data_IF_978980056370
#
_entry.id   IF_978980056370
#
_cell.length_a   1.000
_cell.length_b   1.000
_cell.length_c   1.000
_cell.angle_alpha   90.00
_cell.angle_beta   90.00
_cell.angle_gamma   90.00
#
_symmetry.space_group_name_H-M   'P 1'
#
loop_
_entity.id
_entity.type
_entity.pdbx_description
1 polymer ?
#
# COMPACT_ATOMS: atom_id res chain seq x y z
N UNK A 1 -14.60 -21.66 -11.08
CA UNK A 1 -14.47 -22.30 -9.72
C UNK A 1 -15.36 -21.50 -8.36
N UNK A 2 -15.58 -23.03 -8.32
CA UNK A 2 -16.61 -22.75 -6.92
C UNK A 2 -15.66 -22.43 -5.26
N UNK A 3 -16.44 -21.82 -4.46
CA UNK A 3 -15.47 -21.39 -2.87
C UNK A 3 -15.98 -22.10 -1.65
N UNK A 4 -15.77 -23.06 -1.44
CA UNK A 4 -16.10 -23.67 -0.58
C UNK A 4 -16.20 -23.20 0.99
N UNK A 5 -17.19 -22.79 1.61
CA UNK A 5 -17.51 -21.98 2.71
C UNK A 5 -17.35 -22.60 4.09
N UNK A 6 -16.69 -22.50 4.92
CA UNK A 6 -16.13 -23.19 6.29
C UNK A 6 -16.19 -22.47 7.41
N UNK A 7 -17.88 -22.18 7.88
CA UNK A 7 -17.46 -21.09 9.22
C UNK A 7 -16.96 -21.70 10.07
N UNK A 8 -16.45 -20.10 11.12
CA UNK A 8 -16.12 -20.92 12.50
C UNK A 8 -17.12 -21.03 13.19
N UNK A 9 -17.02 -22.31 14.37
CA UNK A 9 -17.98 -22.57 15.16
C UNK A 9 -17.58 -21.57 16.59
N UNK A 10 -16.68 -20.82 16.41
CA UNK A 10 -16.45 -19.80 17.54
C UNK A 10 -16.17 -18.28 17.30
N UNK A 11 -17.32 -17.51 16.69
CA UNK A 11 -16.83 -16.32 16.25
C UNK A 11 -16.01 -15.69 17.49
N UNK A 12 -14.96 -14.86 16.63
CA UNK A 12 -14.20 -13.91 17.54
C UNK A 12 -14.99 -12.70 18.33
N UNK A 13 -14.82 -11.89 19.11
CA UNK A 13 -15.20 -10.91 20.03
C UNK A 13 -14.47 -10.10 19.12
N UNK A 14 -15.43 -8.29 18.66
CA UNK A 14 -14.61 -7.18 17.67
C UNK A 14 -14.27 -6.99 18.68
N UNK A 15 -12.50 -6.07 18.14
CA UNK A 15 -11.99 -5.02 19.30
C UNK A 15 -12.85 -3.91 19.42
N UNK A 16 -12.35 -3.10 20.27
CA UNK A 16 -12.69 -1.35 20.28
C UNK A 16 -12.40 -0.89 18.88
N UNK A 17 -13.46 -0.08 18.62
CA UNK A 17 -12.87 0.54 17.40
C UNK A 17 -12.33 1.74 17.56
N UNK A 18 -12.21 2.56 19.18
CA UNK A 18 -11.79 3.82 19.38
C UNK A 18 -9.66 2.95 19.95
N UNK A 19 -9.70 1.76 19.44
CA UNK A 19 -8.18 1.30 19.95
C UNK A 19 -7.39 0.37 19.10
N UNK A 20 -8.22 0.96 17.44
CA UNK A 20 -7.79 -0.59 16.84
C UNK A 20 -6.36 -0.72 16.29
N UNK A 21 -5.53 -0.03 16.19
CA UNK A 21 -4.16 0.73 15.71
C UNK A 21 -3.68 0.16 14.20
N UNK A 22 -3.07 -0.50 13.69
CA UNK A 22 -2.73 -1.18 12.52
C UNK A 22 -2.01 -2.45 12.56
N UNK A 23 -3.30 -3.52 11.95
CA UNK A 23 -2.40 -5.00 11.50
C UNK A 23 -2.91 -5.85 12.99
N UNK A 24 -3.27 -5.27 13.80
CA UNK A 24 -2.93 -6.03 15.12
C UNK A 24 -4.09 -6.88 15.33
N UNK A 25 -5.36 -6.64 14.77
CA UNK A 25 -6.90 -7.49 14.94
C UNK A 25 -7.07 -7.99 13.36
N UNK A 26 -7.23 -9.37 13.76
CA UNK A 26 -7.87 -10.14 12.55
C UNK A 26 -8.92 -10.72 12.87
N UNK A 27 -10.12 -10.84 11.61
CA UNK A 27 -10.80 -11.43 11.53
C UNK A 27 -11.36 -12.66 11.82
N UNK A 28 -12.38 -13.33 11.97
CA UNK A 28 -12.83 -14.44 12.23
C UNK A 28 -12.64 -15.43 10.88
N UNK A 29 -12.48 -15.24 9.55
CA UNK A 29 -12.30 -15.97 8.51
C UNK A 29 -10.65 -15.46 7.79
N UNK A 30 -10.60 -16.56 6.68
CA UNK A 30 -9.85 -16.31 5.83
C UNK A 30 -10.11 -16.95 4.19
N UNK A 31 -9.53 -16.30 2.97
CA UNK A 31 -9.78 -17.09 2.05
C UNK A 31 -8.14 -17.78 1.87
N UNK A 32 -8.39 -18.72 1.35
CA UNK A 32 -7.20 -20.02 0.74
C UNK A 32 -7.39 -20.62 -0.40
N UNK A 33 -6.13 -20.69 -1.38
CA UNK A 33 -6.63 -20.90 -2.62
C UNK A 33 -5.06 -21.82 -3.01
N UNK A 34 -4.90 -22.64 -3.54
CA UNK A 34 -3.65 -23.53 -3.81
C UNK A 34 -2.96 -23.90 -5.63
N UNK A 35 -2.08 -23.72 -5.76
CA UNK A 35 -1.34 -23.62 -7.23
C UNK A 35 -1.07 -25.02 -7.42
N UNK A 36 -1.72 -25.73 -8.45
CA UNK A 36 -0.07 -26.47 -8.75
C UNK A 36 -0.34 -26.39 -10.33
N UNK A 37 1.13 -26.61 -11.25
CA UNK A 37 1.34 -26.82 -12.07
C UNK A 37 -0.09 -27.91 -13.39
N UNK A 38 -0.42 -29.23 -12.99
CA UNK A 38 -1.30 -29.68 -13.36
C UNK A 38 -2.53 -29.72 -13.42
N UNK A 39 -2.66 -28.60 -12.47
CA UNK A 39 -4.87 -28.33 -12.35
C UNK A 39 -4.92 -26.85 -12.43
N UNK A 40 -3.79 -25.62 -12.21
CA UNK A 40 -4.04 -24.56 -11.87
C UNK A 40 -4.16 -24.25 -10.52
N UNK A 41 -4.80 -22.70 -10.37
CA UNK A 41 -5.73 -22.64 -9.46
C UNK A 41 -6.83 -23.32 -8.98
N UNK A 42 -6.56 -23.70 -7.76
CA UNK A 42 -7.70 -24.81 -7.11
C UNK A 42 -7.80 -24.87 -5.71
N UNK A 43 -9.18 -25.65 -5.10
CA UNK A 43 -9.48 -25.44 -3.40
C UNK A 43 -9.46 -24.22 -3.22
N UNK A 44 -10.35 -23.54 -3.75
CA UNK A 44 -10.64 -22.17 -3.30
C UNK A 44 -11.94 -22.34 -2.12
N UNK A 45 -11.49 -21.48 -1.25
CA UNK A 45 -11.82 -21.69 0.31
C UNK A 45 -12.47 -20.66 1.28
N UNK A 46 -13.06 -20.40 1.94
CA UNK A 46 -12.68 -19.40 2.76
C UNK A 46 -13.16 -20.19 4.27
N UNK A 47 -12.69 -20.33 4.86
CA UNK A 47 -11.78 -20.78 6.56
C UNK A 47 -11.83 -20.08 7.85
N UNK A 48 -12.21 -20.89 8.98
CA UNK A 48 -11.66 -20.05 10.30
C UNK A 48 -10.35 -19.76 10.05
N UNK A 49 -9.97 -18.10 10.67
CA UNK A 49 -8.69 -17.94 10.46
C UNK A 49 -7.67 -18.36 11.55
N UNK A 50 -6.60 -18.75 11.29
CA UNK A 50 -5.88 -19.32 11.89
C UNK A 50 -4.27 -19.76 11.14
N UNK A 51 -3.36 -20.71 11.53
CA UNK A 51 -1.96 -20.09 11.71
C UNK A 51 -1.95 -21.29 9.93
N UNK A 52 -1.01 -20.79 9.13
CA UNK A 52 -0.50 -21.69 8.59
C UNK A 52 0.48 -22.86 8.36
N UNK A 53 0.10 -23.98 8.17
CA UNK A 53 1.10 -25.15 8.11
C UNK A 53 2.06 -25.16 6.76
N UNK A 54 3.71 -24.78 7.26
CA UNK A 54 4.54 -24.88 6.18
C UNK A 54 5.54 -25.82 6.82
N UNK A 55 6.06 -26.50 5.48
CA UNK A 55 7.27 -27.00 5.36
C UNK A 55 8.24 -26.67 6.20
N UNK A 56 9.73 -26.80 7.10
CA UNK A 56 10.85 -26.32 7.04
C UNK A 56 11.59 -25.93 5.70
N UNK A 57 10.95 -26.47 4.78
CA UNK A 57 12.33 -26.28 3.60
C UNK A 57 11.08 -25.41 2.19
N UNK A 58 10.00 -25.06 2.77
CA UNK A 58 9.04 -23.99 1.64
C UNK A 58 10.08 -22.68 1.30
N UNK A 59 9.78 -22.83 0.20
CA UNK A 59 10.98 -21.76 -0.48
C UNK A 59 10.46 -20.12 -0.22
N UNK A 60 9.18 -19.86 -0.19
CA UNK A 60 9.26 -18.58 0.80
C UNK A 60 10.44 -18.07 1.97
N UNK A 61 10.06 -19.13 2.89
CA UNK A 61 10.68 -19.01 3.81
C UNK A 61 12.67 -18.48 3.71
N UNK A 62 13.45 -18.77 2.31
CA UNK A 62 14.45 -19.19 2.19
C UNK A 62 14.60 -18.08 1.33
N UNK A 63 14.03 -17.85 -0.05
CA UNK A 63 14.20 -16.94 -0.90
C UNK A 63 13.30 -15.78 -1.18
N UNK A 64 12.23 -15.67 -0.16
CA UNK A 64 11.46 -14.41 -0.58
C UNK A 64 10.29 -14.28 -1.51
N UNK A 65 10.22 -15.48 -2.60
CA UNK A 65 9.26 -15.13 -3.79
C UNK A 65 7.65 -15.23 -3.12
N UNK A 66 7.71 -13.92 -2.78
CA UNK A 66 5.96 -13.51 -2.12
C UNK A 66 5.82 -12.47 -2.79
N UNK A 67 4.30 -12.24 -3.23
CA UNK A 67 4.22 -10.64 -3.13
C UNK A 67 2.65 -10.66 -2.33
N UNK A 68 2.43 -9.43 -2.52
CA UNK A 68 1.50 -9.20 -1.37
C UNK A 68 0.56 -7.57 -2.31
N UNK A 69 -1.00 -7.35 -1.95
CA UNK A 69 -1.38 -6.46 -1.83
C UNK A 69 -2.10 -5.68 -0.63
N UNK A 70 -2.24 -4.37 -0.67
CA UNK A 70 -3.23 -3.66 0.24
C UNK A 70 -4.12 -2.71 -0.37
N UNK A 71 -5.45 -3.61 0.16
CA UNK A 71 -6.82 -2.32 0.01
C UNK A 71 -7.57 -2.57 1.12
N UNK A 72 -8.56 -1.52 1.18
CA UNK A 72 -9.73 -1.50 2.23
C UNK A 72 -10.52 -1.67 1.95
N UNK A 73 -11.75 -1.75 2.76
CA UNK A 73 -12.72 -2.46 2.54
C UNK A 73 -13.80 -0.66 3.40
N UNK A 74 -14.49 0.54 2.92
CA UNK A 74 -15.15 1.46 3.78
C UNK A 74 -16.54 1.33 3.78
N UNK A 75 -16.75 1.41 5.29
CA UNK A 75 -17.90 1.62 5.83
C UNK A 75 -18.94 2.81 5.16
N UNK A 76 -19.82 2.98 4.32
CA UNK A 76 -20.49 4.92 3.86
C UNK A 76 -20.82 4.93 5.11
N UNK A 77 -21.82 6.39 5.15
CA UNK A 77 -22.56 7.04 6.25
C UNK A 77 -23.62 6.54 6.24
N UNK A 78 -24.51 5.72 5.26
CA UNK A 78 -25.44 4.86 4.43
C UNK A 78 -25.70 3.86 4.85
N UNK A 79 -24.52 2.96 5.72
CA UNK A 79 -23.72 1.69 6.14
C UNK A 79 -23.57 0.56 5.16
N UNK A 80 -23.36 1.08 4.08
CA UNK A 80 -22.81 0.23 2.57
C UNK A 80 -21.58 0.46 2.77
N UNK A 81 -21.29 -1.14 1.98
CA UNK A 81 -19.93 -1.50 2.04
C UNK A 81 -19.37 -1.48 0.93
N UNK A 82 -18.15 -0.62 0.67
CA UNK A 82 -17.40 -0.60 -0.42
C UNK A 82 -15.88 -0.93 -0.32
N UNK A 83 -15.65 -1.04 -2.11
CA UNK A 83 -14.06 -0.86 -1.63
C UNK A 83 -13.71 0.03 -3.15
N UNK A 84 -12.70 0.87 -3.02
CA UNK A 84 -11.87 1.71 -3.91
C UNK A 84 -10.85 1.19 -4.29
N UNK A 85 -11.56 1.10 -5.95
CA UNK A 85 -10.44 0.64 -7.01
C UNK A 85 -10.07 -0.75 -6.80
N UNK A 86 -10.53 -1.86 -6.33
CA UNK A 86 -10.19 -3.46 -6.14
C UNK A 86 -9.21 -4.06 -7.45
N UNK A 87 -10.19 -3.71 -8.53
CA UNK A 87 -9.64 -3.72 -10.32
C UNK A 87 -8.18 -3.69 -10.05
N UNK A 88 -7.43 -2.28 -9.94
CA UNK A 88 -6.38 -1.93 -10.21
C UNK A 88 -5.22 -3.19 -9.26
N UNK A 89 -5.89 -3.18 -7.66
CA UNK A 89 -4.56 -4.00 -6.74
C UNK A 89 -4.90 -5.29 -7.73
N UNK A 90 -5.34 -5.59 -8.01
CA UNK A 90 -5.44 -7.28 -8.56
C UNK A 90 -4.68 -7.31 -10.14
N UNK A 91 -4.59 -6.11 -10.74
CA UNK A 91 -4.02 -6.19 -11.63
C UNK A 91 -2.27 -6.12 -11.52
N UNK A 92 -2.51 -5.03 -10.44
CA UNK A 92 -1.10 -4.89 -9.81
C UNK A 92 -0.61 -6.35 -9.17
N UNK A 93 -1.38 -7.08 -8.34
CA UNK A 93 -0.60 -8.55 -7.81
C UNK A 93 -0.62 -9.12 -9.34
N UNK A 94 -0.97 -9.16 -10.29
CA UNK A 94 -0.25 -9.45 -11.70
C UNK A 94 0.83 -9.50 -12.13
N UNK A 95 1.09 -8.49 -11.88
CA UNK A 95 2.23 -7.61 -12.89
C UNK A 95 3.17 -7.78 -11.79
N UNK A 96 3.11 -7.92 -10.12
CA UNK A 96 4.28 -8.43 -9.20
C UNK A 96 4.04 -9.63 -9.42
N UNK A 97 2.98 -10.79 -9.97
CA UNK A 97 3.22 -12.16 -9.91
C UNK A 97 4.70 -12.31 -11.20
N UNK A 98 3.84 -11.50 -12.29
CA UNK A 98 4.92 -11.76 -13.60
C UNK A 98 6.30 -11.69 -13.13
N UNK A 99 6.62 -10.28 -12.63
CA UNK A 99 8.17 -9.96 -12.22
C UNK A 99 8.54 -11.67 -11.14
N UNK A 100 7.97 -11.74 -10.39
CA UNK A 100 8.88 -12.87 -9.40
C UNK A 100 8.54 -14.91 -10.27
N UNK A 101 7.96 -14.49 -11.72
CA UNK A 101 7.99 -16.20 -12.51
C UNK A 101 6.84 -16.71 -11.58
N UNK A 102 5.72 -16.12 -10.81
CA UNK A 102 4.90 -16.30 -10.34
C UNK A 102 3.12 -16.59 -11.24
N UNK A 103 2.39 -17.88 -11.09
CA UNK A 103 0.82 -17.68 -11.64
C UNK A 103 0.06 -16.67 -11.70
N UNK A 104 -0.42 -16.28 -12.60
CA UNK A 104 -1.15 -15.35 -12.44
C UNK A 104 -2.57 -15.64 -11.98
N UNK A 105 -3.55 -14.89 -11.31
CA UNK A 105 -4.58 -15.26 -10.66
C UNK A 105 -5.38 -14.62 -11.64
N UNK A 106 -6.76 -14.70 -12.17
CA UNK A 106 -7.73 -14.55 -12.32
C UNK A 106 -8.71 -13.42 -11.75
N UNK A 107 -8.50 -12.32 -12.43
CA UNK A 107 -8.58 -10.99 -11.65
C UNK A 107 -10.25 -10.65 -11.18
N UNK A 108 -11.01 -11.30 -11.65
CA UNK A 108 -12.90 -11.21 -11.70
C UNK A 108 -12.82 -12.25 -10.78
N UNK A 109 -12.07 -13.63 -10.65
CA UNK A 109 -12.43 -14.45 -9.79
C UNK A 109 -11.91 -13.79 -8.11
N UNK A 110 -10.67 -13.16 -8.31
CA UNK A 110 -10.26 -12.48 -7.02
C UNK A 110 -11.03 -11.87 -6.24
N UNK A 111 -11.63 -10.92 -7.48
CA UNK A 111 -12.36 -10.04 -6.47
C UNK A 111 -14.09 -10.39 -6.30
N UNK A 112 -14.26 -11.62 -6.93
CA UNK A 112 -15.29 -12.38 -6.30
C UNK A 112 -15.19 -12.99 -5.08
N UNK A 113 -13.99 -13.70 -4.91
CA UNK A 113 -13.36 -14.15 -3.53
C UNK A 113 -13.44 -13.27 -2.37
N UNK A 114 -12.76 -12.32 -2.82
CA UNK A 114 -12.85 -11.01 -1.53
C UNK A 114 -13.94 -10.48 -1.02
N UNK A 115 -15.28 -10.30 -2.06
CA UNK A 115 -16.46 -9.85 -1.89
C UNK A 115 -17.30 -11.22 -1.14
N UNK A 116 -17.08 -12.24 -1.24
CA UNK A 116 -17.70 -13.17 -0.50
C UNK A 116 -17.34 -13.24 1.30
N UNK A 117 -15.57 -12.71 0.93
CA UNK A 117 -15.02 -13.29 2.31
C UNK A 117 -15.48 -11.64 2.90
N UNK A 118 -15.76 -10.27 2.09
CA UNK A 118 -16.46 -9.63 3.04
C UNK A 118 -17.79 -9.78 3.36
N UNK A 119 -18.36 -10.26 2.33
CA UNK A 119 -20.07 -10.17 3.16
C UNK A 119 -20.13 -11.35 4.59
N UNK A 120 -18.90 -12.44 4.43
CA UNK A 120 -19.30 -13.03 5.53
C UNK A 120 -18.64 -12.44 7.00
N UNK A 121 -17.44 -11.33 6.35
CA UNK A 121 -16.86 -10.63 7.66
C UNK A 121 -17.55 -9.05 7.92
N UNK A 122 -18.49 -9.47 7.57
CA UNK A 122 -19.07 -7.80 6.80
C UNK A 122 -19.47 -6.33 8.01
N UNK A 123 -19.25 -7.35 9.68
CA UNK A 123 -19.72 -6.65 11.19
C UNK A 123 -18.40 -6.47 11.16
N UNK A 124 -17.25 -6.67 10.44
CA UNK A 124 -16.11 -6.26 10.82
C UNK A 124 -15.56 -5.06 10.21
N UNK A 125 -16.25 -4.70 9.35
CA UNK A 125 -15.65 -3.11 9.02
C UNK A 125 -16.45 -1.96 9.40
N UNK A 126 -15.74 -1.44 10.37
CA UNK A 126 -15.52 -0.56 11.61
C UNK A 126 -16.56 0.36 10.91
N UNK A 127 -17.35 1.41 11.87
CA UNK A 127 -17.97 2.54 12.06
C UNK A 127 -17.15 3.70 12.01
N UNK A 128 -16.41 3.73 13.00
CA UNK A 128 -16.03 4.98 13.84
C UNK A 128 -15.20 6.07 12.44
N UNK A 129 -15.27 6.99 12.74
CA UNK A 129 -14.61 7.86 11.51
C UNK A 129 -13.37 7.82 11.30
N UNK A 130 -13.12 7.91 10.00
CA UNK A 130 -11.57 7.12 9.59
C UNK A 130 -10.56 5.89 10.18
N UNK A 131 -11.54 5.11 10.56
CA UNK A 131 -11.94 3.61 10.31
C UNK A 131 -11.94 2.93 9.07
N UNK A 132 -11.15 1.65 8.63
CA UNK A 132 -11.65 1.13 7.64
C UNK A 132 -11.23 -0.78 8.19
N UNK A 133 -11.48 -1.34 7.33
CA UNK A 133 -10.98 -2.52 6.85
C UNK A 133 -9.88 -3.31 6.23
N UNK A 134 -8.61 -3.03 6.63
CA UNK A 134 -7.33 -3.64 5.76
C UNK A 134 -7.57 -4.82 5.27
N UNK A 135 -7.50 -5.15 3.86
CA UNK A 135 -7.45 -6.20 3.80
C UNK A 135 -6.13 -6.67 2.82
N UNK A 136 -5.41 -7.75 3.08
CA UNK A 136 -4.21 -8.35 2.58
C UNK A 136 -4.16 -9.38 1.61
N UNK A 137 -4.29 -9.62 0.36
CA UNK A 137 -3.87 -10.20 -0.69
C UNK A 137 -2.58 -10.74 -0.10
N UNK A 138 -2.17 -11.96 -0.30
CA UNK A 138 -0.81 -12.43 -0.44
C UNK A 138 -0.68 -13.56 -1.24
N UNK A 139 0.37 -13.84 -2.17
CA UNK A 139 0.86 -15.15 -2.49
C UNK A 139 2.42 -15.58 -2.47
N UNK A 140 2.67 -16.54 -1.80
CA UNK A 140 3.67 -16.67 -2.42
C UNK A 140 4.19 -18.58 -1.97
N UNK A 141 5.28 -18.57 -2.54
CA UNK A 141 5.88 -20.00 -3.39
C UNK A 141 6.00 -20.74 -1.93
N UNK A 142 5.29 -22.06 -2.47
CA UNK A 142 4.96 -23.17 -1.44
C UNK A 142 6.25 -24.33 -0.79
N UNK A 143 6.47 -24.68 -2.29
CA UNK A 143 7.59 -26.01 -2.72
C UNK A 143 8.35 -26.08 -1.35
N UNK A 144 8.11 -27.53 -1.25
CA UNK A 144 9.31 -27.74 -0.11
C UNK A 144 10.45 -28.01 -0.45
N UNK A 145 11.27 -26.96 -0.99
CA UNK A 145 12.29 -27.05 -1.96
C UNK A 145 13.73 -26.46 -1.48
N UNK A 146 14.97 -26.66 -1.37
CA UNK A 146 16.28 -25.27 -1.40
C UNK A 146 17.26 -25.17 -2.28
N UNK A 147 16.57 -25.47 -3.90
CA UNK A 147 17.46 -25.42 -5.09
C UNK A 147 16.98 -23.87 -5.54
N UNK A 148 17.52 -22.74 -5.71
CA UNK A 148 17.42 -21.55 -6.20
C UNK A 148 16.41 -21.58 -7.76
N UNK A 149 15.19 -21.39 -7.77
CA UNK A 149 14.42 -21.27 -8.55
C UNK A 149 12.79 -20.81 -8.30
N UNK A 150 12.28 -20.68 -9.41
CA UNK A 150 10.81 -20.68 -9.16
C UNK A 150 10.32 -21.37 -8.97
N UNK A 151 9.42 -21.31 -7.94
CA UNK A 151 8.28 -22.45 -7.01
C UNK A 151 7.47 -22.64 -8.13
N UNK A 152 7.23 -24.37 -8.29
CA UNK A 152 6.11 -24.93 -9.14
C UNK A 152 4.47 -24.63 -8.41
N UNK A 153 4.61 -24.72 -7.08
CA UNK A 153 3.23 -24.39 -6.11
C UNK A 153 4.17 -23.32 -5.48
N UNK A 154 2.39 -22.88 -5.53
CA UNK A 154 1.47 -21.65 -4.66
C UNK A 154 0.58 -21.61 -3.62
N UNK A 155 0.27 -20.63 -2.79
CA UNK A 155 -0.39 -20.52 -1.84
C UNK A 155 -1.01 -18.90 -2.18
N UNK A 156 -2.48 -18.76 -2.67
CA UNK A 156 -2.56 -17.49 -2.27
C UNK A 156 -3.80 -17.41 -1.42
N UNK A 157 -3.68 -16.10 -0.13
CA UNK A 157 -4.63 -16.52 0.39
C UNK A 157 -5.20 -14.26 1.05
N UNK A 158 -6.41 -14.48 1.67
CA UNK A 158 -6.81 -13.16 1.92
C UNK A 158 -7.05 -12.75 3.37
N UNK A 159 -6.38 -12.18 4.67
CA UNK A 159 -6.82 -11.72 5.77
C UNK A 159 -6.79 -10.29 5.56
N UNK A 160 -8.36 -10.46 6.38
CA UNK A 160 -9.06 -8.54 6.66
C UNK A 160 -8.37 -8.32 8.08
N UNK A 161 -8.02 -7.20 8.28
CA UNK A 161 -7.61 -6.62 9.87
C UNK A 161 -8.57 -4.89 10.06
N UNK A 162 -9.61 -4.42 11.06
CA UNK A 162 -9.38 -3.59 11.23
C UNK A 162 -8.74 -2.97 11.90
N UNK A 163 -8.19 -1.53 11.00
CA UNK A 163 -7.61 -0.47 11.21
C UNK A 163 -8.81 0.73 11.59
N UNK A 164 -7.39 1.68 12.49
CA UNK A 164 -7.43 3.32 12.52
C UNK A 164 -6.44 3.89 11.80
N UNK A 165 -5.96 4.96 12.31
CA UNK A 165 -4.84 6.13 12.10
C UNK A 165 -3.75 5.15 11.34
N UNK A 166 -3.24 5.51 10.30
CA UNK A 166 -1.76 4.90 9.56
C UNK A 166 -0.77 4.69 10.81
N UNK A 167 -0.71 6.15 10.69
CA UNK A 167 0.20 7.20 12.17
C UNK A 167 -0.41 7.50 13.26
N UNK A 168 0.60 7.42 14.44
CA UNK A 168 -0.30 8.43 15.58
C UNK A 168 -0.60 9.66 15.20
N UNK A 169 0.62 10.14 14.37
CA UNK A 169 0.50 11.70 14.03
C UNK A 169 -1.18 12.27 13.04
N UNK A 170 -1.81 10.69 12.92
CA UNK A 170 -3.02 11.02 11.98
C UNK A 170 -2.77 11.63 10.78
N UNK A 171 -3.46 12.70 10.59
CA UNK A 171 -3.41 13.47 9.22
C UNK A 171 -2.26 14.68 9.58
N UNK A 172 -1.82 14.35 10.22
CA UNK A 172 0.00 15.78 11.04
C UNK A 172 0.90 15.74 9.50
N UNK A 173 1.50 16.48 9.76
CA UNK A 173 2.92 16.66 8.53
C UNK A 173 3.89 15.89 9.60
N UNK A 174 4.64 14.50 9.29
CA UNK A 174 5.65 13.94 9.74
C UNK A 174 6.95 14.29 9.25
N UNK A 175 8.13 14.06 9.79
CA UNK A 175 9.42 14.38 9.81
C UNK A 175 10.15 12.99 9.00
N UNK A 176 11.08 13.54 7.82
CA UNK A 176 11.38 12.42 6.54
C UNK A 176 12.59 12.85 7.12
N UNK A 177 13.80 11.50 7.26
CA UNK A 177 14.84 11.73 6.99
C UNK A 177 15.76 11.25 5.42
N UNK A 178 16.28 11.97 4.60
CA UNK A 178 17.10 11.74 3.59
C UNK A 178 18.14 10.37 3.60
N UNK A 179 17.91 8.81 3.41
CA UNK A 179 18.87 8.55 3.39
C UNK A 179 20.00 7.91 2.06
N UNK A 180 21.40 8.63 2.35
CA UNK A 180 22.63 8.54 1.78
C UNK A 180 23.45 7.44 1.34
N UNK A 181 23.22 6.52 2.15
CA UNK A 181 23.71 5.11 2.26
C UNK A 181 22.91 4.08 1.83
N UNK A 182 21.98 3.88 1.60
CA UNK A 182 20.87 2.76 1.87
C UNK A 182 19.68 2.90 0.42
N UNK A 183 19.89 2.37 -0.80
CA UNK A 183 18.51 2.41 -1.69
C UNK A 183 17.59 1.16 -1.04
N UNK A 184 16.39 1.62 -1.61
CA UNK A 184 14.86 0.52 -1.88
C UNK A 184 15.64 -0.05 -2.85
N UNK A 185 15.64 0.60 -4.03
CA UNK A 185 15.98 -0.67 -5.23
C UNK A 185 16.50 0.02 -6.38
N UNK A 186 16.64 -0.28 -6.94
CA UNK A 186 17.40 -0.36 -8.32
C UNK A 186 16.60 -0.19 -9.70
N UNK A 187 16.50 -0.15 -11.12
CA UNK A 187 15.94 -0.36 -12.31
C UNK A 187 16.70 -1.49 -12.73
N UNK A 188 15.61 -2.13 -13.10
CA UNK A 188 15.63 -3.74 -13.56
C UNK A 188 15.73 -4.75 -12.23
N UNK A 189 15.69 -4.19 -11.25
CA UNK A 189 15.32 -4.79 -9.87
C UNK A 189 13.70 -5.54 -9.80
N UNK A 190 13.04 -5.65 -8.83
CA UNK A 190 12.15 -6.04 -8.47
C UNK A 190 11.46 -4.94 -7.75
N UNK A 191 11.72 -3.90 -7.56
CA UNK A 191 11.00 -2.38 -6.94
C UNK A 191 9.62 -1.65 -7.16
N UNK A 192 9.20 -2.33 -8.47
CA UNK A 192 8.51 -2.22 -9.47
C UNK A 192 7.05 -3.31 -9.27
N UNK A 193 7.79 -3.92 -8.14
CA UNK A 193 6.56 -5.14 -7.51
C UNK A 193 6.34 -5.06 -6.23
N UNK A 194 5.13 -5.26 -5.92
CA UNK A 194 4.89 -5.44 -4.53
C UNK A 194 5.23 -6.99 -3.87
N UNK A 195 6.67 -6.68 -3.22
CA UNK A 195 7.24 -8.19 -3.09
C UNK A 195 7.62 -8.30 -1.68
N UNK A 196 7.72 -9.21 -0.69
CA UNK A 196 8.16 -9.01 0.68
C UNK A 196 9.83 -8.57 1.00
N UNK A 197 10.51 -9.00 -0.36
CA UNK A 197 12.10 -8.65 -0.51
C UNK A 197 12.19 -6.70 -0.05
N UNK A 198 11.15 -6.44 -1.12
CA UNK A 198 11.27 -4.89 -1.05
C UNK A 198 11.46 -4.46 0.82
N UNK A 199 10.35 -4.78 1.48
CA UNK A 199 10.26 -4.63 2.41
C UNK A 199 11.25 -4.74 3.73
N UNK A 200 11.66 -6.11 3.49
CA UNK A 200 12.77 -6.35 4.71
C UNK A 200 14.00 -5.40 4.08
N UNK A 201 14.42 -5.13 2.59
CA UNK A 201 15.86 -4.28 2.61
C UNK A 201 15.37 -2.55 3.36
N UNK A 202 13.81 -2.28 3.50
CA UNK A 202 13.66 -0.87 3.87
C UNK A 202 13.84 -0.78 5.37
N UNK A 203 14.11 -2.38 6.21
CA UNK A 203 14.32 -2.16 8.11
C UNK A 203 15.37 -1.83 8.12
N UNK A 204 15.93 -1.52 8.26
CA UNK A 204 17.44 -1.43 8.79
C UNK A 204 17.25 0.68 8.49
N UNK A 205 17.40 1.28 7.84
CA UNK A 205 17.21 2.74 7.22
C UNK A 205 16.04 3.37 7.70
N UNK A 206 14.56 2.61 7.84
CA UNK A 206 13.59 2.87 8.59
C UNK A 206 14.12 3.12 9.78
N UNK A 207 14.39 1.81 11.08
CA UNK A 207 14.70 1.70 12.35
C UNK A 207 16.00 2.95 12.66
N UNK A 208 16.91 3.21 11.68
CA UNK A 208 17.96 3.92 11.78
C UNK A 208 17.30 5.58 12.18
N UNK A 209 16.45 5.95 10.84
CA UNK A 209 15.36 7.17 11.04
C UNK A 209 14.30 7.03 12.38
N UNK A 210 14.39 6.29 12.69
CA UNK A 210 13.34 6.56 13.76
C UNK A 210 14.10 6.69 14.83
N UNK A 211 15.26 5.93 15.12
CA UNK A 211 16.24 6.50 16.44
C UNK A 211 16.74 7.65 16.48
N UNK A 212 16.69 8.43 15.05
CA UNK A 212 17.50 9.51 14.45
C UNK A 212 16.29 10.79 14.93
N UNK A 213 15.05 10.33 15.46
CA UNK A 213 13.45 10.97 15.53
C UNK A 213 12.56 11.39 14.47
N UNK A 214 13.00 10.34 13.27
CA UNK A 214 11.95 10.76 12.43
C UNK A 214 10.98 9.71 12.26
N UNK A 215 10.03 9.66 10.75
CA UNK A 215 8.88 8.81 10.97
C UNK A 215 9.04 8.21 10.01
N UNK A 216 9.59 8.79 8.62
CA UNK A 216 9.82 7.79 7.61
C UNK A 216 11.30 8.16 7.02
N UNK A 217 11.48 7.51 5.71
CA UNK A 217 12.89 7.77 5.08
C UNK A 217 12.43 8.39 3.44
N UNK A 218 13.22 9.09 3.26
CA UNK A 218 13.25 9.19 1.51
C UNK A 218 14.19 8.39 1.16
N UNK A 219 13.75 7.98 -0.15
CA UNK A 219 14.75 7.20 -1.07
C UNK A 219 15.35 7.85 -2.16
N UNK A 220 16.64 7.78 -2.65
CA UNK A 220 16.98 8.12 -3.46
C UNK A 220 17.48 7.28 -5.07
N UNK A 221 17.41 7.41 -5.94
CA UNK A 221 17.64 6.56 -6.55
C UNK A 221 18.97 5.65 -6.43
N UNK A 222 19.01 4.25 -7.19
CA UNK A 222 20.13 3.72 -6.45
C UNK A 222 21.52 3.65 -7.42
N UNK A 223 20.78 4.50 -8.38
CA UNK A 223 22.50 4.67 -9.05
C UNK A 223 22.95 5.91 -9.36
N UNK A 224 22.58 7.15 -8.77
CA UNK A 224 23.21 8.53 -8.67
C UNK A 224 23.11 8.54 -7.02
N UNK A 225 21.98 8.29 -6.44
CA UNK A 225 21.71 9.25 -5.50
C UNK A 225 21.55 10.29 -5.34
N UNK A 226 21.00 10.87 -6.37
CA UNK A 226 20.39 12.26 -6.13
C UNK A 226 18.52 12.34 -6.19
N UNK A 227 18.50 11.36 -7.60
CA UNK A 227 16.73 11.59 -7.50
C UNK A 227 15.66 11.01 -6.90
N UNK A 228 15.16 11.88 -6.38
CA UNK A 228 13.84 11.15 -5.08
C UNK A 228 12.84 10.21 -6.11
N UNK A 229 12.57 9.12 -5.34
CA UNK A 229 11.83 7.84 -5.70
C UNK A 229 10.85 7.69 -4.49
N UNK A 230 10.81 7.31 -3.38
CA UNK A 230 9.57 7.24 -2.72
C UNK A 230 9.79 7.95 -1.50
N UNK A 231 8.87 7.52 -0.75
CA UNK A 231 8.73 8.29 0.88
C UNK A 231 8.12 6.74 2.16
N UNK A 232 9.06 6.10 2.54
CA UNK A 232 9.06 5.04 3.25
C UNK A 232 8.08 4.07 2.55
N UNK A 233 7.22 3.62 2.36
CA UNK A 233 6.73 2.38 1.31
C UNK A 233 5.49 3.31 0.74
N UNK A 234 5.70 4.81 0.44
CA UNK A 234 4.54 5.34 -0.20
C UNK A 234 5.32 6.41 -1.62
N UNK A 235 4.20 6.64 -2.35
CA UNK A 235 4.69 7.31 -3.35
C UNK A 235 4.91 9.21 -3.12
N UNK A 236 6.01 9.89 -3.31
CA UNK A 236 6.00 11.31 -2.87
C UNK A 236 5.80 12.25 -4.47
N UNK A 237 5.09 13.52 -3.91
CA UNK A 237 4.73 14.31 -4.30
C UNK A 237 5.21 15.87 -4.06
N UNK A 238 5.57 16.63 -4.82
CA UNK A 238 6.57 18.07 -4.30
C UNK A 238 5.56 19.39 -5.29
N UNK A 239 4.95 19.99 -4.31
CA UNK A 239 4.10 20.91 -4.98
C UNK A 239 5.70 22.09 -4.62
N UNK A 240 5.52 22.95 -6.21
CA UNK A 240 6.44 23.52 -6.30
C UNK A 240 5.72 24.89 -7.58
N UNK A 241 6.51 26.00 -7.70
CA UNK A 241 6.00 26.94 -8.84
C UNK A 241 4.39 26.77 -9.03
N UNK A 242 3.83 26.44 -7.93
CA UNK A 242 2.31 25.89 -8.23
C UNK A 242 1.73 25.22 -9.29
N UNK A 243 3.21 23.82 -9.17
CA UNK A 243 2.76 22.97 -10.05
C UNK A 243 2.75 21.61 -8.96
N UNK A 244 2.22 20.45 -9.23
CA UNK A 244 2.53 19.21 -8.05
C UNK A 244 3.50 18.62 -9.12
N UNK A 245 4.83 17.85 -8.73
CA UNK A 245 5.45 17.21 -9.36
C UNK A 245 5.86 15.74 -8.63
N UNK A 246 5.97 14.83 -9.03
CA UNK A 246 6.08 13.31 -9.07
C UNK A 246 7.34 12.79 -9.67
N UNK A 247 8.27 12.07 -9.10
CA UNK A 247 9.11 10.78 -9.57
C UNK A 247 8.31 10.27 -10.75
N UNK A 248 8.68 10.39 -11.97
CA UNK A 248 8.73 9.18 -13.09
C UNK A 248 8.90 7.98 -12.61
N UNK A 249 7.53 7.19 -12.74
CA UNK A 249 7.76 5.47 -13.13
C UNK A 249 9.19 5.10 -13.88
N UNK A 250 10.49 4.55 -12.77
CA UNK A 250 11.72 4.38 -13.63
C UNK A 250 11.80 2.89 -13.64
N UNK A 251 10.89 2.19 -13.17
CA UNK A 251 11.00 0.46 -13.07
C UNK A 251 11.57 -0.11 -11.50
N UNK A 252 12.41 1.15 -10.75
CA UNK A 252 12.22 1.20 -9.07
C UNK A 252 11.59 1.36 -8.50
N UNK A 253 9.97 2.15 -8.84
CA UNK A 253 9.11 2.72 -8.23
C UNK A 253 7.82 2.36 -8.55
N UNK A 254 7.42 1.92 -7.29
CA UNK A 254 5.76 0.85 -7.45
C UNK A 254 5.08 1.62 -7.52
N UNK A 255 4.19 1.35 -8.89
CA UNK A 255 2.81 2.37 -9.55
C UNK A 255 1.75 2.38 -8.32
N UNK A 256 1.77 2.90 -7.67
CA UNK A 256 0.71 3.45 -6.44
C UNK A 256 -0.57 3.69 -7.55
N UNK A 257 -1.80 3.09 -6.86
CA UNK A 257 -3.07 3.40 -7.08
C UNK A 257 -3.85 4.54 -6.79
N UNK A 258 -3.10 4.86 -5.28
CA UNK A 258 -3.45 6.34 -4.83
C UNK A 258 -2.95 7.25 -5.57
N UNK A 259 -1.26 7.19 -5.90
CA UNK A 259 -0.45 7.95 -6.80
C UNK A 259 -1.63 8.19 -8.17
N UNK A 260 -1.42 7.34 -8.41
CA UNK A 260 -2.47 7.50 -10.37
C UNK A 260 -3.84 7.76 -9.84
N UNK A 261 -4.23 8.01 -8.62
CA UNK A 261 -5.48 8.82 -8.02
C UNK A 261 -5.46 9.88 -7.94
N UNK A 262 -4.49 10.53 -6.95
CA UNK A 262 -3.80 11.82 -6.78
C UNK A 262 -3.76 12.28 -8.30
N UNK A 263 -3.21 12.00 -9.20
CA UNK A 263 -2.77 12.42 -10.33
C UNK A 263 -3.97 12.83 -10.95
N UNK A 264 -5.07 11.68 -11.51
CA UNK A 264 -6.14 12.01 -11.97
C UNK A 264 -6.97 13.54 -11.69
N UNK A 265 -7.36 13.18 -9.95
CA UNK A 265 -8.21 14.56 -9.48
C UNK A 265 -7.45 15.83 -9.36
N UNK A 266 -6.66 15.78 -9.09
CA UNK A 266 -5.23 16.81 -9.67
C UNK A 266 -5.81 17.59 -11.03
N UNK A 267 -5.62 17.05 -12.43
CA UNK A 267 -5.76 16.90 -13.77
C UNK A 267 -7.10 17.52 -13.57
N UNK A 268 -7.98 16.94 -12.90
CA UNK A 268 -9.56 16.89 -13.00
C UNK A 268 -9.84 18.50 -12.46
N UNK A 269 -9.24 19.27 -11.39
CA UNK A 269 -8.82 20.45 -11.12
C UNK A 269 -7.97 21.17 -11.79
N UNK A 270 -7.65 21.23 -12.93
CA UNK A 270 -6.79 22.13 -13.57
C UNK A 270 -5.08 22.31 -13.09
N UNK A 271 -5.28 21.42 -12.08
CA UNK A 271 -3.74 21.69 -11.47
C UNK A 271 -2.65 20.88 -12.10
N UNK A 272 -1.82 21.45 -12.46
CA UNK A 272 -0.89 21.18 -13.44
C UNK A 272 0.17 19.99 -12.42
N UNK A 273 0.38 18.72 -13.48
CA UNK A 273 0.82 17.74 -13.07
C UNK A 273 1.81 17.43 -13.77
N UNK A 274 3.36 17.37 -13.28
CA UNK A 274 4.51 16.77 -13.89
C UNK A 274 4.99 15.66 -13.23
N UNK A 275 5.27 14.44 -14.51
CA UNK A 275 5.62 12.98 -13.91
C UNK A 275 7.37 13.32 -14.05
N UNK A 276 8.03 13.65 -14.03
CA UNK A 276 9.61 13.51 -13.81
C UNK A 276 10.53 13.30 -12.88
N UNK A 277 11.75 12.84 -13.55
CA UNK A 277 12.75 12.97 -12.81
C UNK A 277 12.76 14.17 -11.60
N UNK A 278 13.73 14.14 -10.67
CA UNK A 278 13.82 15.63 -9.59
C UNK A 278 14.50 14.93 -8.60
N UNK A 279 15.31 16.17 -8.39
CA UNK A 279 16.78 16.08 -7.81
C UNK A 279 16.27 16.49 -6.11
N UNK A 280 17.44 16.18 -5.32
CA UNK A 280 17.27 16.25 -4.12
C UNK A 280 17.65 17.79 -4.10
N UNK A 281 18.46 17.78 -4.63
CA UNK A 281 19.33 19.28 -4.47
C UNK A 281 18.15 20.25 -5.01
N UNK A 282 17.07 20.05 -5.98
CA UNK A 282 16.04 21.00 -6.82
C UNK A 282 14.63 21.19 -5.90
N UNK A 283 14.81 20.55 -4.98
CA UNK A 283 13.69 20.40 -3.76
C UNK A 283 14.39 21.61 -2.79
N UNK A 284 15.76 21.26 -2.16
CA UNK A 284 16.96 22.29 -2.00
C UNK A 284 16.72 23.27 -1.66
N UNK A 285 16.83 23.77 -3.40
CA UNK A 285 16.98 24.85 -3.61
C UNK A 285 15.35 25.67 -4.31
N UNK A 286 14.51 24.57 -4.51
CA UNK A 286 13.21 25.79 -4.29
C UNK A 286 12.94 26.27 -2.87
N UNK A 287 12.87 25.09 -1.83
CA UNK A 287 12.79 25.59 -0.20
C UNK A 287 13.48 27.35 -0.27
N UNK A 288 15.18 27.22 -0.66
CA UNK A 288 15.71 28.14 -0.01
C UNK A 288 15.41 29.33 -0.92
N UNK A 289 15.02 29.54 -1.68
CA UNK A 289 13.73 30.48 -2.80
C UNK A 289 12.65 30.66 -2.74
N UNK A 290 12.00 30.03 -1.97
CA UNK A 290 10.82 30.03 -1.12
C UNK A 290 9.43 29.62 -2.35
N UNK A 291 10.21 28.61 -3.28
CA UNK A 291 9.19 28.57 -4.92
C UNK A 291 8.76 27.13 -3.89
N UNK A 292 9.37 25.82 -2.86
CA UNK A 292 8.77 24.75 -2.47
C UNK A 292 7.28 25.43 -1.54
N UNK A 293 6.50 24.57 -1.68
CA UNK A 293 5.07 24.90 -0.55
C UNK A 293 4.74 23.92 0.40
N UNK A 294 4.48 22.29 -0.74
CA UNK A 294 4.45 21.71 0.17
C UNK A 294 4.60 19.90 -0.81
N UNK A 295 5.02 18.98 0.85
CA UNK A 295 5.95 17.88 -0.26
C UNK A 295 4.87 16.58 0.89
N UNK A 296 4.43 15.98 -0.06
CA UNK A 296 3.45 14.71 0.98
C UNK A 296 3.60 13.39 0.25
N UNK A 297 3.41 12.16 1.14
CA UNK A 297 3.21 10.94 0.64
C UNK A 297 1.69 10.68 0.61
N UNK A 298 2.30 9.53 -0.47
CA UNK A 298 0.39 9.04 -0.89
C UNK A 298 0.56 7.33 -0.79
N UNK A 299 -0.37 6.73 0.09
CA UNK A 299 -0.10 5.03 -0.24
C UNK A 299 -2.01 5.02 0.26
N UNK A 300 -2.01 3.24 0.23
CA UNK A 300 -3.60 2.76 0.50
C UNK A 300 -3.48 3.22 2.50
N UNK A 301 -2.41 3.11 2.65
CA UNK A 301 -2.46 2.90 4.37
C UNK A 301 -2.56 4.27 4.85
N UNK A 302 -1.82 5.84 4.83
CA UNK A 302 -2.30 6.56 4.89
C UNK A 302 -3.00 7.74 4.23
N UNK A 303 -3.13 7.25 3.02
CA UNK A 303 -4.20 7.95 2.28
C UNK A 303 -3.60 8.91 1.73
N UNK A 304 -2.95 10.10 1.91
CA UNK A 304 -2.20 11.49 2.07
C UNK A 304 -1.40 11.54 3.44
N UNK A 305 0.22 11.47 3.29
CA UNK A 305 0.86 11.93 4.68
C UNK A 305 1.49 13.35 4.19
N UNK A 306 1.29 14.33 4.96
CA UNK A 306 1.70 15.73 4.80
C UNK A 306 3.48 15.64 5.35
N UNK A 307 4.25 16.04 4.58
CA UNK A 307 5.57 16.72 5.32
C UNK A 307 5.43 17.65 5.92
N UNK A 308 6.30 17.85 6.91
CA UNK A 308 6.27 18.67 7.78
C UNK A 308 8.15 19.21 7.83
N UNK A 309 8.76 18.82 7.64
CA UNK A 309 9.93 18.69 8.16
C UNK A 309 10.98 17.51 7.04
N UNK A 310 12.15 17.99 6.28
CA UNK A 310 13.04 17.16 5.81
C UNK A 310 14.59 17.24 6.58
N UNK A 311 15.27 16.29 6.70
CA UNK A 311 16.82 16.42 7.16
C UNK A 311 17.04 15.63 5.77
N UNK A 312 18.64 16.17 5.31
CA UNK A 312 19.54 16.34 4.15
C UNK A 312 20.68 16.24 4.11
N UNK A 313 21.35 15.22 4.76
CA UNK A 313 23.07 15.18 5.85
C UNK A 313 22.84 15.88 7.20
N UNK A 314 23.28 16.93 7.40
CA UNK A 314 23.34 18.26 8.04
C UNK A 314 22.38 18.88 8.58
N UNK A 315 21.55 19.31 7.11
CA UNK A 315 20.78 20.28 6.95
C UNK A 315 19.18 20.15 7.37
N UNK A 316 18.62 20.90 7.87
CA UNK A 316 17.07 20.67 8.29
C UNK A 316 15.88 21.09 7.37
N UNK A 317 15.08 21.12 6.86
CA UNK A 317 14.23 22.34 6.27
C UNK A 317 12.81 21.86 6.84
N UNK A 318 12.25 23.22 7.29
CA UNK A 318 10.68 22.91 7.63
C UNK A 318 9.36 23.45 6.12
N UNK A 319 9.09 22.31 6.01
CA UNK A 319 8.08 22.52 5.17
C UNK A 319 6.45 23.22 5.35
N UNK A 320 6.04 23.77 4.59
CA UNK A 320 4.87 24.94 5.17
C UNK A 320 4.64 25.13 6.61
N UNK A 321 6.09 25.75 7.09
CA UNK A 321 5.72 26.15 8.57
C UNK A 321 5.13 24.64 9.52
N UNK A 322 5.74 23.79 9.03
CA UNK A 322 5.01 22.74 9.52
C UNK A 322 3.62 22.43 9.79
N UNK A 323 3.01 22.80 8.79
CA UNK A 323 1.56 22.91 8.46
C UNK A 323 1.09 22.03 7.36
N UNK A 324 -0.40 21.37 7.56
CA UNK A 324 -0.68 21.12 6.19
C UNK A 324 -1.32 21.52 4.88
N UNK A 325 -0.37 21.25 4.01
CA UNK A 325 -0.62 22.45 3.10
C UNK A 325 -2.37 22.09 2.25
N UNK A 326 -2.73 23.58 1.70
CA UNK A 326 -3.78 22.93 1.17
C UNK A 326 -3.87 22.57 -0.33
N UNK A 327 -3.38 21.96 -0.79
CA UNK A 327 -3.02 20.91 -1.80
C UNK A 327 -3.41 19.65 -1.55
N UNK A 328 -2.59 19.06 -0.47
CA UNK A 328 -2.73 17.54 0.43
C UNK A 328 -3.55 17.44 1.24
N UNK A 329 -4.50 19.17 2.25
CA UNK A 329 -6.04 18.77 2.64
C UNK A 329 -6.79 18.65 1.18
N UNK A 330 -6.93 18.95 0.10
CA UNK A 330 -7.73 19.39 -0.16
C UNK A 330 -7.97 17.44 -1.13
N UNK A 331 -6.77 16.43 -1.33
CA UNK A 331 -6.70 15.76 -2.00
C UNK A 331 -7.30 14.87 -1.08
N UNK A 332 -6.44 15.19 -0.14
CA UNK A 332 -7.15 13.73 1.85
C UNK A 332 -8.62 13.79 1.58
N UNK A 333 -9.08 15.05 1.38
CA UNK A 333 -10.45 14.94 1.74
C UNK A 333 -11.33 14.71 0.40
N UNK A 334 -11.24 14.68 -0.61
CA UNK A 334 -11.72 14.34 -1.61
C UNK A 334 -11.43 12.82 -1.84
N UNK A 335 -10.31 12.31 -1.91
CA UNK A 335 -10.09 10.99 -1.69
C UNK A 335 -11.16 10.04 -0.53
N UNK A 336 -11.08 10.53 0.62
CA UNK A 336 -11.28 10.28 1.30
C UNK A 336 -13.10 10.24 1.55
N UNK A 337 -13.29 11.49 0.74
CA UNK A 337 -15.32 11.71 0.55
C UNK A 337 -15.55 10.34 -0.46
N UNK A 338 -15.00 10.29 -1.57
CA UNK A 338 -15.12 9.16 -2.41
C UNK A 338 -14.53 7.83 -1.72
N UNK A 339 -13.85 7.52 -0.78
CA UNK A 339 -13.87 6.10 -0.12
C UNK A 339 -15.07 5.73 0.41
N UNK A 340 -15.53 6.96 1.52
CA UNK A 340 -16.53 6.82 2.60
C UNK A 340 -17.93 6.45 1.88
N UNK A 341 -17.77 7.05 0.22
CA UNK A 341 -19.22 7.55 -0.55
C UNK A 341 -19.71 8.44 -0.02
N UNK A 342 -19.32 9.31 0.46
CA UNK A 342 -19.63 10.61 0.80
C UNK A 342 -19.75 11.83 -0.70
N UNK A 343 -19.23 11.89 -1.51
CA UNK A 343 -19.06 12.14 -2.92
C UNK A 343 -18.78 10.94 -3.92
N UNK A 344 -19.45 10.77 -5.22
CA UNK A 344 -19.14 9.98 -6.41
C UNK A 344 -17.61 10.22 -6.62
N UNK A 345 -16.73 9.07 -6.95
CA UNK A 345 -15.75 9.55 -7.67
C UNK A 345 -15.94 8.93 -9.04
N UNK A 346 -14.69 9.25 -9.70
CA UNK A 346 -14.73 8.28 -11.14
C UNK A 346 -15.24 7.42 -11.46
N UNK A 347 -15.79 7.20 -12.85
CA UNK A 347 -16.78 5.73 -13.01
C UNK A 347 -15.37 4.65 -13.00
N UNK A 348 -16.01 3.33 -12.07
CA UNK A 348 -15.04 2.59 -12.07
C UNK A 348 -14.48 2.33 -10.85
N UNK A 349 -14.44 3.73 -9.73
CA UNK A 349 -13.30 3.62 -8.71
C UNK A 349 -13.82 3.02 -7.21
N UNK A 350 -15.55 3.41 -7.68
CA UNK A 350 -16.13 2.52 -6.37
C UNK A 350 -16.70 0.92 -6.94
N UNK A 351 -16.32 -0.01 -6.27
CA UNK A 351 -16.76 -1.30 -6.21
C UNK A 351 -17.64 -1.68 -5.01
N UNK A 352 -19.05 -1.84 -5.00
CA UNK A 352 -19.76 -2.20 -4.00
C UNK A 352 -19.74 -3.41 -3.75
N UNK A 353 -19.78 -3.88 -2.60
CA UNK A 353 -19.68 -5.23 -1.97
C UNK A 353 -21.12 -5.36 -1.48
N UNK A 354 -22.17 -4.62 -0.60
CA UNK A 354 -23.31 -5.06 0.18
C UNK A 354 -23.73 -3.38 0.33
#
# INVERSE_FOLDING_TARGET
MQITINKTQQPKARPDESRLGFGTHFTGHMFLMDYHPDQGWHHARITPYGPLSLDPATMVLHYGQGIFEGLKAYRTDSGKIQLFRPQENFKRLNRSARLLCMPSIDDAFALRALKELLVLEKDWVPKQPETSLYIRPTVYAADPFLGVRASYTYRFFIILSPVGAYYAEGFNPVKIWVTRDRVRAVPGGVGEAKTIGNYAASLLAGHEAHEAGYTQVLWLDGIERKYIEEVGSMNIFIVMDGKIVTPALSGSILPGITRNSVIHLARSWNLPVEERKISIDEVMDAHASGRLTEIFGSGTAAVISPVGEIRYGDTVISIGDGRVGPVSRRLYKALTDIQYGREDGPIGWIEPVV
#
